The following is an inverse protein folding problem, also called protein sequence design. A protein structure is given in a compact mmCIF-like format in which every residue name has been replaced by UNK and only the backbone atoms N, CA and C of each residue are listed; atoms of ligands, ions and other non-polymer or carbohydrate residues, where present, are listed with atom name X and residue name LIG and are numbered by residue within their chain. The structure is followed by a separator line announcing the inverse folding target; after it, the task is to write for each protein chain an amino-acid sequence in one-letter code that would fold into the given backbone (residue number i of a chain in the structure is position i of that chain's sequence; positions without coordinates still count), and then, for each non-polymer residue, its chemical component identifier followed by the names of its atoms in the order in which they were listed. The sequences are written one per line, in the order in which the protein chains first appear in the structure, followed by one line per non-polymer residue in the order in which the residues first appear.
data_IF_689235213427
#
_entry.id   IF_689235213427
#
_cell.length_a   1.000
_cell.length_b   1.000
_cell.length_c   1.000
_cell.angle_alpha   90.00
_cell.angle_beta   90.00
_cell.angle_gamma   90.00
#
_symmetry.space_group_name_H-M   'P 1'
#
loop_
_entity.id
_entity.type
_entity.pdbx_description
1 polymer ?
#
# COMPACT_ATOMS: atom_id res chain seq x y z
N UNK A 1 2.45 2.46 -14.55
CA UNK A 1 1.40 3.56 -13.77
C UNK A 1 0.92 3.16 -12.54
N UNK A 2 1.52 3.50 -11.31
CA UNK A 2 0.97 2.96 -10.13
C UNK A 2 -0.90 2.24 -10.00
N UNK A 3 -1.25 3.16 -10.82
CA UNK A 3 -2.77 2.51 -10.75
C UNK A 3 -3.10 2.10 -11.80
N UNK A 4 -2.54 1.04 -12.11
CA UNK A 4 -2.41 -0.16 -13.28
C UNK A 4 -2.41 -1.65 -13.15
N UNK A 5 -2.43 -1.65 -11.44
CA UNK A 5 -2.38 -2.93 -10.54
C UNK A 5 -3.78 -3.80 -10.92
N UNK A 6 -3.44 -4.87 -11.71
CA UNK A 6 -4.56 -5.84 -11.97
C UNK A 6 -3.86 -7.18 -11.38
N UNK A 7 -4.96 -8.26 -11.43
CA UNK A 7 -5.22 -9.53 -11.30
C UNK A 7 -6.17 -9.93 -12.47
N UNK A 8 -4.55 -10.65 -13.42
CA UNK A 8 -4.77 -11.10 -14.55
C UNK A 8 -5.57 -12.19 -14.73
N UNK A 9 -6.32 -12.83 -13.18
CA UNK A 9 -7.38 -13.73 -13.88
C UNK A 9 -8.95 -13.25 -14.57
N UNK A 10 -9.46 -14.56 -14.54
CA UNK A 10 -10.56 -14.26 -15.21
C UNK A 10 -11.64 -14.00 -14.06
N UNK A 11 -11.55 -14.58 -13.30
CA UNK A 11 -11.82 -14.28 -11.64
C UNK A 11 -11.00 -13.47 -11.04
N UNK A 12 -11.05 -12.26 -10.64
CA UNK A 12 -10.38 -11.52 -9.58
C UNK A 12 -10.37 -12.25 -8.02
N UNK A 13 -9.49 -12.39 -7.96
CA UNK A 13 -9.38 -13.34 -5.91
C UNK A 13 -8.57 -12.81 -4.94
N UNK A 14 -7.43 -11.66 -5.75
CA UNK A 14 -6.89 -10.85 -4.66
C UNK A 14 -7.32 -9.69 -3.71
N UNK A 15 -7.80 -10.26 -2.23
CA UNK A 15 -8.51 -9.16 -1.54
C UNK A 15 -7.33 -7.97 -1.45
N UNK A 16 -6.42 -8.17 -1.35
CA UNK A 16 -5.40 -6.25 -0.71
C UNK A 16 -4.70 -6.84 -2.02
N UNK A 17 -4.01 -5.51 -2.15
CA UNK A 17 -2.16 -4.56 -2.68
C UNK A 17 -1.88 -4.14 -1.87
N UNK A 18 -0.47 -4.45 -1.72
CA UNK A 18 0.65 -3.75 -1.14
C UNK A 18 1.64 -3.40 -1.93
N UNK A 19 1.68 -1.78 -2.13
CA UNK A 19 2.45 -1.18 -2.69
C UNK A 19 3.84 -0.55 -1.42
N UNK A 20 5.26 -1.22 -2.40
CA UNK A 20 6.25 -0.90 -1.50
C UNK A 20 7.15 0.46 -2.25
N UNK A 21 7.49 1.80 -1.84
CA UNK A 21 7.74 2.89 -2.40
C UNK A 21 8.74 3.17 -1.83
N UNK A 22 10.41 3.10 -2.15
CA UNK A 22 11.52 3.89 -2.32
C UNK A 22 11.98 5.39 -2.15
N UNK A 23 10.41 6.11 -2.20
CA UNK A 23 10.37 7.47 -2.85
C UNK A 23 10.84 7.93 -1.23
N UNK A 24 11.56 9.22 -1.22
CA UNK A 24 12.07 9.89 -0.53
C UNK A 24 10.89 10.75 -0.19
N UNK A 25 10.04 11.53 -1.24
CA UNK A 25 8.51 12.51 -0.80
C UNK A 25 7.47 11.64 -1.83
N UNK A 26 6.57 12.17 -1.22
CA UNK A 26 5.00 11.61 -2.16
C UNK A 26 4.82 12.86 -2.69
N UNK A 27 5.30 13.66 -3.41
CA UNK A 27 5.28 15.04 -4.10
C UNK A 27 5.47 14.87 -5.38
N UNK A 28 4.22 14.72 -6.26
CA UNK A 28 4.56 14.76 -7.94
C UNK A 28 3.73 12.87 -7.90
N UNK A 29 3.54 12.24 -7.13
CA UNK A 29 2.71 11.47 -6.76
C UNK A 29 1.41 11.55 -7.04
N UNK A 30 0.55 11.03 -8.06
CA UNK A 30 -0.69 11.19 -8.41
C UNK A 30 -1.41 10.20 -6.86
N UNK A 31 -2.72 10.35 -6.51
CA UNK A 31 -3.83 9.53 -5.69
C UNK A 31 -3.57 8.07 -6.32
N UNK A 32 -3.03 7.44 -4.99
CA UNK A 32 -2.82 5.91 -5.12
C UNK A 32 -4.37 5.48 -5.11
N UNK A 33 -5.41 5.25 -6.48
CA UNK A 33 -6.37 4.08 -6.32
C UNK A 33 -6.34 3.64 -7.98
N UNK A 34 -6.11 2.30 -7.65
CA UNK A 34 -5.95 1.43 -8.52
C UNK A 34 -7.32 1.12 -8.88
N UNK A 35 -7.28 0.58 -10.70
CA UNK A 35 -8.45 0.36 -10.95
C UNK A 35 -9.41 -0.97 -10.99
N UNK A 36 -8.69 -1.72 -10.20
CA UNK A 36 -9.27 -2.74 -9.10
C UNK A 36 -9.95 -2.47 -7.94
N UNK A 37 -11.10 -3.57 -7.44
CA UNK A 37 -11.91 -3.23 -6.34
C UNK A 37 -11.06 -4.04 -5.46
N UNK A 38 -9.83 -3.96 -4.64
CA UNK A 38 -9.32 -4.22 -3.82
C UNK A 38 -9.87 -3.88 -2.80
N UNK A 39 -10.01 -4.38 -1.52
CA UNK A 39 -10.87 -4.91 0.03
C UNK A 39 -10.03 -3.74 0.74
N UNK A 40 -8.72 -4.03 0.59
CA UNK A 40 -7.51 -3.56 0.96
C UNK A 40 -6.31 -2.99 0.52
N UNK A 41 -6.02 -1.50 0.43
CA UNK A 41 -4.64 -1.17 0.29
C UNK A 41 -3.59 -1.13 0.79
N UNK A 42 -2.09 -1.16 0.83
CA UNK A 42 -1.27 -1.16 1.67
C UNK A 42 -0.20 -0.25 0.82
N UNK A 43 -0.28 1.21 1.52
CA UNK A 43 1.03 1.57 1.11
C UNK A 43 2.36 1.41 1.48
N UNK A 44 3.71 1.20 1.65
CA UNK A 44 4.90 0.90 2.52
C UNK A 44 5.49 1.88 2.04
N UNK A 45 5.94 2.42 3.30
CA UNK A 45 7.23 3.48 2.65
C UNK A 45 8.76 3.20 3.32
N UNK A 46 10.04 2.50 2.23
CA UNK A 46 11.22 2.34 2.83
C UNK A 46 12.23 3.50 2.53
N UNK A 47 11.76 4.60 2.68
CA UNK A 47 12.34 5.88 2.77
C UNK A 47 11.96 6.77 3.66
N UNK A 48 10.99 6.91 4.77
CA UNK A 48 10.60 7.52 5.68
C UNK A 48 9.40 8.35 4.57
N UNK A 49 8.93 8.39 3.82
CA UNK A 49 7.89 9.05 3.28
C UNK A 49 6.50 9.25 3.80
N UNK A 50 5.97 10.04 3.76
CA UNK A 50 4.37 9.95 4.62
C UNK A 50 3.62 10.04 2.80
N UNK A 51 3.01 8.96 2.81
CA UNK A 51 1.82 8.68 1.95
C UNK A 51 0.51 8.91 2.19
N UNK A 52 -0.15 9.20 3.29
CA UNK A 52 -1.05 9.38 3.91
C UNK A 52 -1.92 10.11 3.13
N UNK A 53 -1.33 11.20 2.19
CA UNK A 53 -2.47 12.25 1.60
C UNK A 53 -2.43 11.97 0.61
N UNK A 54 -2.23 11.03 -0.46
CA UNK A 54 -2.14 10.46 -2.25
C UNK A 54 -2.91 9.30 -1.58
N UNK A 55 -3.46 8.73 -0.40
CA UNK A 55 -4.14 7.33 -0.56
C UNK A 55 -5.56 7.37 -0.05
N UNK A 56 -6.97 6.64 -0.54
CA UNK A 56 -8.34 6.96 -0.18
C UNK A 56 -8.23 5.84 1.36
N UNK A 57 -8.39 6.91 2.52
CA UNK A 57 -8.19 6.25 3.45
C UNK A 57 -9.38 5.47 4.15
N UNK A 58 -10.53 5.25 3.40
CA UNK A 58 -11.72 4.53 3.83
C UNK A 58 -11.27 3.13 3.69
N UNK A 59 -10.05 2.99 2.68
CA UNK A 59 -9.83 1.51 2.23
C UNK A 59 -8.48 1.26 2.04
N UNK A 60 -7.66 2.26 2.43
CA UNK A 60 -6.05 1.88 2.12
C UNK A 60 -5.65 2.48 3.72
N UNK A 61 -4.22 1.86 3.95
CA UNK A 61 -3.35 2.62 5.50
C UNK A 61 -1.90 2.63 4.41
N UNK A 62 -1.68 3.87 4.58
CA UNK A 62 -0.26 4.01 4.67
C UNK A 62 1.19 4.18 5.71
N UNK A 63 1.90 3.04 5.98
CA UNK A 63 2.91 2.63 6.51
C UNK A 63 4.38 3.41 6.41
N UNK A 64 5.17 3.52 7.38
CA UNK A 64 6.24 4.21 7.17
C UNK A 64 7.17 3.08 7.91
N UNK A 65 8.13 2.36 7.47
CA UNK A 65 9.27 1.10 8.08
C UNK A 65 10.25 1.41 8.40
N UNK A 66 11.00 1.00 9.17
CA UNK A 66 12.45 1.90 9.30
C UNK A 66 13.39 1.12 8.43
N UNK A 67 14.43 1.73 7.78
CA UNK A 67 15.35 1.21 7.23
C UNK A 67 16.17 0.15 7.37
N UNK A 68 16.29 -0.52 8.35
CA UNK A 68 16.43 -2.10 8.78
C UNK A 68 15.46 -3.02 8.46
N UNK A 69 14.02 -2.35 8.52
CA UNK A 69 13.11 -3.75 7.76
C UNK A 69 12.83 -4.41 8.82
N UNK A 70 12.52 -3.75 10.43
CA UNK A 70 12.79 -4.93 11.47
C UNK A 70 11.33 -6.37 11.28
N UNK A 71 11.39 -6.73 12.40
CA UNK A 71 10.11 -7.52 12.26
C UNK A 71 9.11 -7.21 13.30
N UNK A 72 9.08 -5.96 13.93
CA UNK A 72 8.02 -5.38 14.29
C UNK A 72 7.48 -4.12 12.98
N UNK A 73 8.63 -3.96 11.53
CA UNK A 73 7.83 -3.46 10.74
C UNK A 73 6.82 -4.41 9.70
N UNK A 74 7.67 -5.75 9.83
CA UNK A 74 7.49 -6.86 9.20
C UNK A 74 5.53 -7.08 9.78
N UNK A 75 5.73 -7.35 10.93
CA UNK A 75 4.92 -7.53 11.78
C UNK A 75 3.33 -6.05 11.62
N UNK A 76 3.68 -4.85 11.76
CA UNK A 76 2.82 -3.95 11.12
C UNK A 76 2.29 -4.10 9.89
N UNK A 77 3.06 -4.17 9.01
CA UNK A 77 2.45 -4.46 7.62
C UNK A 77 1.26 -5.61 7.33
N UNK A 78 1.94 -6.52 7.91
CA UNK A 78 0.75 -8.59 8.14
C UNK A 78 0.25 -7.98 9.01
N UNK A 79 -0.45 -7.02 9.69
CA UNK A 79 -1.92 -6.55 10.50
C UNK A 79 -2.27 -5.76 9.58
N UNK A 80 -1.72 -4.80 8.74
CA UNK A 80 -2.35 -3.93 8.10
C UNK A 80 -3.38 -4.98 7.21
N UNK A 81 -2.77 -5.77 6.45
CA UNK A 81 -2.98 -6.57 5.80
C UNK A 81 -4.37 -7.31 6.03
N UNK A 82 -4.11 -7.89 7.41
CA UNK A 82 -5.46 -8.54 7.81
C UNK A 82 -6.92 -7.56 8.95
N UNK A 83 -6.42 -6.61 9.24
CA UNK A 83 -7.01 -5.66 9.40
C UNK A 83 -8.25 -5.13 8.19
N UNK A 84 -8.39 -6.06 7.18
CA UNK A 84 -9.04 -6.14 6.17
C UNK A 84 -9.97 -6.99 6.02
N UNK A 85 -10.26 -8.01 7.23
CA UNK A 85 -10.64 -9.27 7.11
C UNK A 85 -11.24 -10.00 8.40
#
# INVERSE_FOLDING_TARGET
MINGANDEREEKRSNCLVFFLGKKNSSKLSMINPKENFKRIVVVSLQGADFSEIIDKSRSKALIVSLDFTKEDVTNVVTSILEAF
#
